data_IF_456415149002
#
_entry.id   IF_456415149002
#
_cell.length_a   1.000
_cell.length_b   1.000
_cell.length_c   1.000
_cell.angle_alpha   90.00
_cell.angle_beta   90.00
_cell.angle_gamma   90.00
#
_symmetry.space_group_name_H-M   'P 1'
#
loop_
_entity.id
_entity.type
_entity.pdbx_description
1 polymer ?
#
# COMPACT_ATOMS: atom_id res chain seq x y z
N UNK A 1 39.99 0.03 1.37
CA UNK A 1 39.04 -0.77 1.18
C UNK A 1 39.01 -1.89 0.06
N UNK A 2 38.46 -2.64 -0.21
CA UNK A 2 37.52 -3.39 -1.06
C UNK A 2 36.38 -3.54 -0.26
N UNK A 3 35.27 -4.64 -1.40
CA UNK A 3 34.11 -4.74 -1.04
C UNK A 3 33.71 -5.81 -0.26
N UNK A 4 34.16 -6.99 -0.19
CA UNK A 4 34.31 -7.81 0.87
C UNK A 4 34.46 -7.47 2.03
N UNK A 5 35.40 -6.52 2.52
CA UNK A 5 35.51 -5.90 3.87
C UNK A 5 34.50 -4.87 4.29
N UNK A 6 34.61 -4.13 3.27
CA UNK A 6 33.53 -3.17 3.58
C UNK A 6 31.97 -3.71 3.58
N UNK A 7 31.57 -4.88 3.11
CA UNK A 7 30.72 -5.79 3.55
C UNK A 7 30.97 -6.21 5.06
N UNK A 8 31.35 -6.86 5.27
CA UNK A 8 32.07 -7.21 6.72
C UNK A 8 31.96 -6.16 8.01
N UNK A 9 32.24 -5.14 7.73
CA UNK A 9 31.77 -3.81 8.53
C UNK A 9 30.30 -4.12 8.89
N UNK A 10 29.83 -4.11 7.73
CA UNK A 10 28.26 -4.16 7.70
C UNK A 10 27.51 -5.13 8.29
N UNK A 11 28.33 -6.79 8.61
CA UNK A 11 28.02 -7.68 8.81
C UNK A 11 28.18 -7.66 10.74
N UNK A 12 29.19 -6.89 10.77
CA UNK A 12 29.95 -6.81 12.10
C UNK A 12 29.17 -6.02 12.80
N UNK A 13 28.12 -4.79 12.29
CA UNK A 13 27.89 -3.60 12.86
C UNK A 13 28.96 -2.33 13.28
N UNK A 14 29.52 -2.32 12.64
CA UNK A 14 30.98 -1.50 12.72
C UNK A 14 30.56 -0.36 12.33
N UNK A 15 29.38 0.22 12.57
CA UNK A 15 28.53 1.62 11.93
C UNK A 15 29.76 2.97 11.23
N UNK A 16 30.57 3.41 12.88
CA UNK A 16 31.26 4.41 13.00
C UNK A 16 32.07 4.26 11.76
N UNK A 17 32.78 2.97 11.71
CA UNK A 17 33.79 2.46 10.60
C UNK A 17 32.87 2.50 9.26
N UNK A 18 31.84 2.43 9.20
CA UNK A 18 31.47 2.61 7.82
C UNK A 18 30.91 4.29 7.43
N UNK A 19 30.85 4.58 8.54
CA UNK A 19 30.46 6.01 8.19
C UNK A 19 31.91 6.77 7.94
N UNK A 20 32.85 6.27 8.92
CA UNK A 20 34.05 7.53 8.08
C UNK A 20 34.89 6.63 7.38
N UNK A 21 34.27 5.73 6.51
CA UNK A 21 35.47 5.34 5.50
C UNK A 21 34.46 6.14 4.43
N UNK A 22 32.47 5.56 4.03
CA UNK A 22 31.60 6.58 3.41
C UNK A 22 32.23 7.84 3.41
N UNK A 23 32.36 8.85 4.16
CA UNK A 23 32.11 10.36 4.87
C UNK A 23 33.79 11.17 4.31
N UNK A 24 34.52 10.15 5.11
CA UNK A 24 36.06 10.86 5.21
C UNK A 24 36.89 10.86 4.55
N UNK A 25 37.06 9.06 4.13
CA UNK A 25 38.15 8.53 3.52
C UNK A 25 38.45 9.39 2.06
N UNK A 26 39.79 9.45 1.72
CA UNK A 26 40.23 10.05 0.58
C UNK A 26 39.91 9.31 -0.56
N UNK A 27 39.41 7.98 -0.55
CA UNK A 27 38.77 7.31 -2.37
C UNK A 27 38.07 8.11 -2.63
N UNK A 28 37.83 8.51 -4.33
CA UNK A 28 36.73 9.07 -5.33
C UNK A 28 35.67 8.59 -5.07
N UNK A 29 34.73 9.10 -5.13
CA UNK A 29 33.55 8.65 -5.22
C UNK A 29 33.38 7.30 -6.06
N UNK A 30 33.77 7.61 -7.22
CA UNK A 30 33.72 6.25 -7.86
C UNK A 30 34.51 4.67 -7.55
N UNK A 31 36.13 5.56 -6.90
CA UNK A 31 36.36 4.11 -6.12
C UNK A 31 35.27 3.25 -4.74
N UNK A 32 35.12 4.60 -4.37
CA UNK A 32 33.96 4.18 -3.22
C UNK A 32 31.90 3.22 -3.84
N UNK A 33 31.62 3.98 -4.75
CA UNK A 33 30.95 3.27 -5.93
C UNK A 33 31.40 1.67 -6.50
N UNK A 34 32.91 1.79 -6.07
CA UNK A 34 33.29 0.50 -6.93
C UNK A 34 33.20 -1.05 -6.10
N UNK A 35 33.41 -0.16 -5.18
CA UNK A 35 33.43 -0.97 -3.52
C UNK A 35 31.68 -1.55 -2.95
N UNK A 36 30.82 -0.87 -3.20
CA UNK A 36 29.44 -0.41 -3.35
C UNK A 36 28.92 -1.53 -4.51
N UNK A 37 29.46 -1.99 -5.22
CA UNK A 37 29.21 -2.83 -6.41
C UNK A 37 28.79 -4.20 -6.18
N UNK A 38 30.37 -4.79 -5.13
CA UNK A 38 30.38 -6.06 -4.57
C UNK A 38 29.07 -6.36 -3.84
N UNK A 39 28.83 -8.15 -4.14
CA UNK A 39 27.82 -8.70 -3.70
C UNK A 39 28.53 -10.10 -3.18
N UNK A 40 28.40 -10.62 -2.06
CA UNK A 40 29.01 -11.83 -1.93
C UNK A 40 28.40 -13.12 -2.55
N UNK A 41 29.44 -14.21 -2.60
CA UNK A 41 29.42 -15.12 -3.49
C UNK A 41 28.18 -16.27 -2.93
N UNK A 42 27.88 -16.25 -2.34
CA UNK A 42 27.19 -17.32 -1.51
C UNK A 42 25.54 -16.92 -1.66
N UNK A 43 24.95 -15.96 -1.07
CA UNK A 43 23.35 -15.31 -1.44
C UNK A 43 23.58 -14.08 -2.25
N UNK A 44 24.17 -13.35 -2.63
CA UNK A 44 24.72 -12.04 -3.56
C UNK A 44 23.91 -10.99 -3.33
N UNK A 45 24.90 -10.76 -2.01
CA UNK A 45 24.34 -9.70 -0.93
C UNK A 45 24.78 -8.66 -1.19
N UNK A 46 24.40 -7.33 -1.68
CA UNK A 46 25.25 -5.93 -1.20
C UNK A 46 25.15 -5.77 0.03
N UNK A 47 26.45 -4.79 0.49
CA UNK A 47 27.00 -4.05 2.08
C UNK A 47 25.14 -3.55 2.17
N UNK A 48 24.37 -2.95 1.64
CA UNK A 48 22.98 -2.32 2.10
C UNK A 48 22.04 -3.95 3.12
N UNK A 49 22.02 -4.48 1.55
CA UNK A 49 21.53 -6.13 2.30
C UNK A 49 22.02 -6.53 3.93
N UNK A 50 23.49 -6.48 3.69
CA UNK A 50 24.02 -7.00 5.47
C UNK A 50 23.54 -5.88 6.05
N UNK A 51 23.34 -4.41 5.75
CA UNK A 51 23.38 -3.38 6.74
C UNK A 51 21.53 -3.77 6.98
N UNK A 52 20.80 -3.86 6.22
CA UNK A 52 19.51 -3.86 6.38
C UNK A 52 19.24 -5.25 7.65
N UNK A 53 19.57 -6.44 6.96
CA UNK A 53 19.43 -7.33 7.99
C UNK A 53 19.74 -7.36 9.14
N UNK A 54 21.05 -6.72 9.40
CA UNK A 54 21.46 -6.62 10.95
C UNK A 54 20.51 -6.10 12.32
N UNK A 55 20.97 -5.94 13.36
CA UNK A 55 19.71 -6.19 14.40
C UNK A 55 19.65 -4.65 14.49
N UNK A 56 20.23 -3.94 14.48
CA UNK A 56 19.76 -2.56 14.06
C UNK A 56 20.45 -1.02 13.55
N UNK A 57 20.49 -1.55 12.23
CA UNK A 57 20.91 -0.21 11.06
C UNK A 57 20.47 1.07 11.54
N UNK A 58 21.65 2.00 11.84
CA UNK A 58 21.26 2.82 11.63
C UNK A 58 20.99 4.17 10.67
N UNK A 59 20.01 5.18 10.20
CA UNK A 59 19.54 5.64 9.21
C UNK A 59 20.47 6.27 8.60
N UNK A 60 21.28 6.91 9.19
CA UNK A 60 22.64 7.67 8.53
C UNK A 60 23.57 7.03 7.66
N UNK A 61 23.55 5.25 8.38
CA UNK A 61 24.44 4.24 7.51
C UNK A 61 23.88 4.58 5.87
N UNK A 62 22.43 3.83 6.32
CA UNK A 62 21.73 3.59 5.11
C UNK A 62 21.41 4.80 3.74
N UNK A 63 21.15 5.88 4.57
CA UNK A 63 21.45 7.57 3.62
C UNK A 63 22.93 7.59 3.19
N UNK A 64 24.24 7.40 4.66
CA UNK A 64 25.61 7.32 3.34
C UNK A 64 25.55 6.53 2.22
N UNK A 65 25.00 5.30 2.46
CA UNK A 65 25.69 3.96 1.54
C UNK A 65 24.80 4.87 -0.19
N UNK A 66 23.23 5.15 0.19
CA UNK A 66 22.64 5.48 -1.30
C UNK A 66 23.06 6.85 -1.53
N UNK A 67 23.59 7.79 -0.31
CA UNK A 67 24.17 8.97 -1.20
C UNK A 67 25.33 8.89 -1.82
N UNK A 68 26.43 7.79 -1.84
CA UNK A 68 27.11 7.22 -2.71
C UNK A 68 26.58 6.66 -3.83
N UNK A 69 25.87 5.55 -4.01
CA UNK A 69 25.13 4.79 -5.27
C UNK A 69 23.89 4.60 -4.45
N UNK A 70 22.76 5.26 -5.57
CA UNK A 70 21.19 5.72 -4.89
C UNK A 70 20.73 4.15 -5.67
N UNK A 71 21.35 3.68 -6.80
CA UNK A 71 21.11 2.59 -7.49
C UNK A 71 20.91 1.17 -6.89
N UNK A 72 21.56 1.14 -5.63
CA UNK A 72 21.98 -0.40 -5.02
C UNK A 72 20.57 -0.45 -4.01
N UNK A 73 19.77 -0.17 -3.94
CA UNK A 73 18.38 -0.10 -3.31
C UNK A 73 17.42 -1.12 -4.42
N UNK A 74 17.97 -1.09 -5.79
CA UNK A 74 17.29 -1.97 -6.46
C UNK A 74 17.83 -3.11 -6.54
N UNK A 75 19.44 -3.57 -6.38
CA UNK A 75 20.14 -4.75 -6.41
C UNK A 75 19.68 -5.85 -5.99
N UNK A 76 18.76 -6.66 -6.72
CA UNK A 76 18.53 -8.02 -6.10
C UNK A 76 19.83 -8.87 -5.75
N UNK A 77 19.72 -9.67 -4.77
CA UNK A 77 20.22 -10.73 -4.41
C UNK A 77 19.72 -12.16 -5.43
N UNK A 78 20.78 -13.40 -5.16
CA UNK A 78 20.73 -14.44 -5.78
C UNK A 78 18.95 -15.27 -5.66
N UNK A 79 17.96 -14.86 -4.56
CA UNK A 79 17.14 -14.99 -4.73
C UNK A 79 15.57 -14.03 -5.34
N UNK A 80 16.70 -13.35 -5.89
CA UNK A 80 15.95 -11.81 -6.43
C UNK A 80 15.52 -10.88 -5.57
N UNK A 81 15.41 -10.91 -4.40
CA UNK A 81 14.88 -9.96 -3.35
C UNK A 81 15.79 -9.02 -2.92
N UNK A 82 15.42 -7.69 -3.08
CA UNK A 82 16.17 -6.57 -2.71
C UNK A 82 16.75 -5.82 -1.29
N UNK A 83 17.02 -4.91 -1.59
CA UNK A 83 17.37 -4.73 0.35
C UNK A 83 16.09 -3.74 0.74
N UNK A 84 15.11 -3.98 0.44
CA UNK A 84 13.78 -3.31 0.65
C UNK A 84 12.83 -4.36 0.90
N UNK A 85 12.57 -5.76 0.54
CA UNK A 85 12.26 -6.98 0.65
C UNK A 85 12.49 -6.88 2.07
N UNK A 86 13.65 -6.67 1.99
CA UNK A 86 14.62 -7.56 3.12
C UNK A 86 14.18 -6.48 4.50
N UNK A 87 14.59 -5.02 4.16
CA UNK A 87 13.75 -4.12 5.03
C UNK A 87 12.03 -4.52 5.57
N UNK A 88 10.65 -5.10 4.49
CA UNK A 88 9.42 -5.22 5.07
C UNK A 88 9.56 -6.51 5.59
N UNK A 89 10.25 -7.29 5.63
CA UNK A 89 10.82 -8.76 6.13
C UNK A 89 11.25 -8.42 7.44
N UNK A 90 12.40 -7.73 8.17
CA UNK A 90 12.88 -7.45 9.27
C UNK A 90 12.82 -6.39 9.78
N UNK A 91 13.16 -6.02 11.20
CA UNK A 91 12.73 -4.90 11.46
C UNK A 91 13.05 -3.60 11.12
N UNK A 92 13.50 -3.30 10.61
CA UNK A 92 13.84 -2.17 9.86
C UNK A 92 12.80 -0.82 10.21
N UNK A 93 13.59 -0.12 10.33
CA UNK A 93 12.29 1.29 10.88
C UNK A 93 11.90 1.78 10.07
N UNK A 94 10.43 2.62 10.26
CA UNK A 94 9.66 3.03 9.48
C UNK A 94 10.13 4.41 9.02
N UNK A 95 11.42 5.04 9.21
CA UNK A 95 12.26 5.91 8.30
C UNK A 95 13.29 4.96 7.41
N UNK A 96 13.35 3.94 7.15
CA UNK A 96 14.56 3.07 6.52
C UNK A 96 13.56 2.91 5.80
N UNK A 97 12.72 2.46 5.79
CA UNK A 97 11.58 1.95 4.51
C UNK A 97 10.97 3.31 3.95
N UNK A 98 10.45 3.94 4.98
CA UNK A 98 9.98 5.80 3.76
C UNK A 98 11.33 5.93 3.02
N UNK A 99 12.93 5.58 3.77
CA UNK A 99 14.02 6.53 2.52
C UNK A 99 14.31 5.39 1.87
N UNK A 100 14.25 4.23 2.34
CA UNK A 100 14.62 3.53 0.37
C UNK A 100 13.27 3.42 -0.41
N UNK A 101 11.66 3.90 -0.09
CA UNK A 101 11.19 4.27 -0.93
C UNK A 101 10.98 5.31 -1.32
N UNK A 102 11.32 6.43 -1.22
CA UNK A 102 11.76 7.49 -1.80
C UNK A 102 12.27 8.06 -2.61
N UNK A 103 13.55 6.79 -2.27
CA UNK A 103 14.55 6.38 -3.66
C UNK A 103 14.44 6.00 -4.60
N UNK A 104 13.76 4.59 -4.33
CA UNK A 104 13.18 3.70 -5.37
C UNK A 104 12.12 4.09 -6.03
N UNK A 105 11.09 4.97 -5.52
CA UNK A 105 9.48 4.70 -5.86
C UNK A 105 8.89 3.63 -6.11
N UNK A 106 7.91 3.85 -7.05
CA UNK A 106 6.59 2.76 -6.84
C UNK A 106 7.60 1.82 -7.43
N UNK A 107 8.86 1.91 -8.72
CA UNK A 107 9.23 0.19 -9.51
C UNK A 107 9.87 -0.34 -8.38
N UNK A 108 10.59 0.33 -7.43
CA UNK A 108 10.97 -0.50 -6.21
C UNK A 108 9.95 -1.31 -5.91
N UNK A 109 8.92 -0.99 -5.81
CA UNK A 109 7.38 -1.81 -4.93
C UNK A 109 6.78 -2.97 -5.52
N UNK A 110 7.10 -2.66 -7.15
CA UNK A 110 7.13 -3.81 -8.09
C UNK A 110 7.89 -4.78 -8.24
N UNK A 111 8.94 -4.78 -7.48
CA UNK A 111 10.01 -5.98 -7.85
C UNK A 111 9.50 -7.04 -7.17
N UNK A 112 9.99 -8.55 -7.61
CA UNK A 112 9.45 -9.40 -7.60
C UNK A 112 10.67 -10.20 -6.99
N UNK A 113 10.63 -11.27 -6.23
CA UNK A 113 11.76 -12.07 -5.46
C UNK A 113 11.68 -13.37 -6.20
N UNK A 114 12.90 -14.48 -6.54
CA UNK A 114 12.30 -15.85 -6.82
C UNK A 114 10.83 -16.47 -7.17
N UNK A 115 10.39 -16.40 -5.77
CA UNK A 115 8.90 -16.52 -5.48
C UNK A 115 7.50 -15.70 -5.97
N UNK A 116 7.66 -14.87 -6.81
CA UNK A 116 6.96 -13.64 -7.51
C UNK A 116 6.77 -13.25 -5.89
N UNK A 117 7.33 -12.93 -4.40
CA UNK A 117 6.69 -12.03 -3.80
C UNK A 117 6.94 -10.73 -3.88
N UNK A 118 6.37 -9.76 -3.59
CA UNK A 118 7.09 -8.19 -3.72
C UNK A 118 7.16 -8.20 -2.15
N UNK A 119 7.71 -6.64 -1.85
CA UNK A 119 8.02 -5.80 -0.32
C UNK A 119 6.44 -6.35 0.71
N UNK A 120 5.69 -5.60 -0.38
CA UNK A 120 3.94 -5.95 0.59
C UNK A 120 3.83 -7.41 0.75
N UNK A 121 4.18 -8.21 -0.06
CA UNK A 121 3.62 -9.93 0.30
C UNK A 121 4.68 -10.21 1.91
N UNK A 122 6.10 -9.59 2.19
CA UNK A 122 6.79 -10.27 2.86
C UNK A 122 6.96 -9.20 4.08
N UNK A 123 5.99 -8.21 4.31
CA UNK A 123 5.51 -7.13 5.23
C UNK A 123 4.33 -7.43 5.82
N UNK A 124 3.18 -7.98 4.83
CA UNK A 124 1.75 -9.14 5.19
C UNK A 124 2.30 -9.50 6.05
N UNK A 125 3.27 -10.98 5.27
CA UNK A 125 3.36 -12.12 5.78
C UNK A 125 4.70 -12.53 7.63
N UNK A 126 4.65 -10.95 7.79
CA UNK A 126 5.66 -10.52 8.51
C UNK A 126 4.99 -9.70 10.01
N UNK A 127 3.73 -9.71 9.51
CA UNK A 127 3.06 -8.44 10.70
C UNK A 127 3.48 -7.35 10.66
N UNK A 128 4.00 -6.51 9.70
CA UNK A 128 4.81 -5.40 9.77
C UNK A 128 3.63 -4.35 10.25
N UNK A 129 3.88 -3.46 11.17
CA UNK A 129 3.22 -2.22 11.84
C UNK A 129 2.23 -1.46 10.33
N UNK A 130 0.96 -1.82 10.56
CA UNK A 130 -0.32 -1.54 10.01
C UNK A 130 -0.07 0.17 9.49
N UNK A 131 0.70 1.18 9.67
CA UNK A 131 1.90 2.64 9.19
C UNK A 131 2.63 2.05 8.03
N UNK A 132 3.37 0.83 8.12
CA UNK A 132 4.19 0.49 7.17
C UNK A 132 3.45 -0.19 5.74
N UNK A 133 2.20 -1.37 5.94
CA UNK A 133 1.95 -1.69 4.98
C UNK A 133 0.57 -0.20 4.59
N UNK A 134 0.45 0.82 4.83
CA UNK A 134 -0.67 1.69 5.00
C UNK A 134 0.87 2.68 3.29
N UNK A 135 1.41 2.61 4.35
CA UNK A 135 2.65 3.14 3.16
C UNK A 135 2.58 2.71 2.05
N UNK A 136 2.78 1.30 2.01
CA UNK A 136 3.28 0.64 0.72
C UNK A 136 2.17 0.85 -0.57
N UNK A 137 1.06 0.65 0.43
CA UNK A 137 -0.28 0.42 -0.33
C UNK A 137 -1.08 2.17 -1.04
N UNK A 138 -0.97 3.23 -0.37
CA UNK A 138 -0.55 4.26 -0.61
C UNK A 138 0.16 4.74 -1.82
N UNK A 139 2.00 4.28 -1.51
CA UNK A 139 2.92 4.44 -2.86
C UNK A 139 2.20 3.64 -4.31
N UNK A 140 2.02 2.37 -4.02
CA UNK A 140 2.06 1.63 -4.97
C UNK A 140 0.17 1.15 -5.41
N UNK A 141 -0.44 1.91 -4.74
CA UNK A 141 -2.19 1.38 -5.01
C UNK A 141 -2.14 -0.28 -5.62
N UNK A 142 -3.59 0.18 -6.02
CA UNK A 142 -4.58 -1.15 -6.19
C UNK A 142 -3.46 -2.32 -6.89
N UNK A 143 -2.70 -1.78 -8.11
CA UNK A 143 -2.07 -2.10 -8.65
C UNK A 143 -1.26 -3.47 -7.75
N UNK A 144 -0.66 -2.64 -7.19
CA UNK A 144 0.96 -3.80 -5.77
C UNK A 144 -0.23 -4.61 -4.84
N UNK A 145 -1.03 -4.20 -4.77
CA UNK A 145 -2.06 -4.93 -3.94
C UNK A 145 -2.34 -6.22 -4.34
N UNK A 146 -2.75 -6.07 -5.92
CA UNK A 146 -3.79 -7.28 -6.71
C UNK A 146 -2.48 -7.96 -7.50
N UNK A 147 -1.29 -7.60 -6.99
CA UNK A 147 0.43 -8.77 -7.51
C UNK A 147 -0.28 -10.06 -6.82
N UNK A 148 0.64 -11.29 -7.99
CA UNK A 148 0.30 -12.60 -7.05
C UNK A 148 1.36 -12.84 -6.89
N UNK A 149 1.83 -13.71 -5.82
CA UNK A 149 3.19 -14.51 -5.75
C UNK A 149 2.91 -15.86 -6.72
N UNK A 150 3.90 -17.04 -6.20
CA UNK A 150 4.12 -17.92 -7.20
C UNK A 150 3.13 -19.20 -7.27
N UNK A 151 2.23 -18.79 -6.02
CA UNK A 151 1.17 -19.59 -5.37
C UNK A 151 0.15 -19.03 -5.82
N UNK A 152 0.00 -17.76 -6.52
CA UNK A 152 -1.22 -17.31 -6.90
C UNK A 152 -2.16 -16.12 -5.70
N UNK A 153 -1.56 -16.00 -4.84
CA UNK A 153 -2.12 -15.29 -3.61
C UNK A 153 -1.74 -13.90 -3.44
N UNK A 154 -2.43 -13.03 -3.25
CA UNK A 154 -1.90 -11.55 -3.24
C UNK A 154 -1.39 -11.27 -1.65
N UNK A 155 -0.92 -10.29 -1.44
CA UNK A 155 -0.24 -10.04 -0.80
C UNK A 155 -0.92 -10.12 0.83
N UNK A 156 -2.02 -9.54 0.61
CA UNK A 156 -2.95 -9.38 2.08
C UNK A 156 -3.63 -10.56 2.57
N UNK A 157 -3.47 -11.77 1.60
CA UNK A 157 -4.21 -13.04 1.99
C UNK A 157 -3.63 -13.67 3.30
N UNK A 158 -4.45 -13.65 4.31
CA UNK A 158 -4.44 -13.80 5.65
C UNK A 158 -3.70 -13.13 6.46
N UNK A 159 -4.07 -11.87 6.33
CA UNK A 159 -4.28 -10.53 7.06
C UNK A 159 -5.88 -10.29 7.98
N UNK A 160 -5.85 -10.26 9.22
CA UNK A 160 -7.14 -9.36 10.18
C UNK A 160 -7.90 -9.02 9.27
N UNK A 161 -8.95 -9.25 9.09
CA UNK A 161 -10.24 -8.37 8.60
C UNK A 161 -10.71 -7.02 9.07
N UNK A 162 -9.91 -6.68 9.46
CA UNK A 162 -9.83 -5.41 10.72
C UNK A 162 -8.65 -4.44 10.11
N UNK A 163 -7.54 -5.47 9.68
CA UNK A 163 -6.81 -4.55 9.34
C UNK A 163 -6.58 -4.10 7.49
N UNK A 164 -7.47 -5.04 7.30
CA UNK A 164 -7.66 -5.16 5.78
C UNK A 164 -8.45 -4.06 5.33
N UNK A 165 -9.34 -3.95 6.17
CA UNK A 165 -10.67 -2.64 5.96
C UNK A 165 -10.11 -1.41 6.64
N UNK A 166 -9.13 -1.31 7.19
CA UNK A 166 -8.86 0.00 8.27
C UNK A 166 -7.93 0.19 7.01
N UNK A 167 -7.28 -0.69 6.51
CA UNK A 167 -5.82 -0.36 4.90
C UNK A 167 -6.88 0.43 3.57
N UNK A 168 -8.16 -0.23 3.30
CA UNK A 168 -8.84 -0.06 2.34
C UNK A 168 -8.93 0.91 2.12
N UNK A 169 -10.14 0.83 3.83
CA UNK A 169 -11.08 2.44 3.74
C UNK A 169 -10.94 3.76 3.56
N UNK A 170 -10.15 4.37 3.94
CA UNK A 170 -10.21 5.84 3.84
C UNK A 170 -9.09 6.45 2.86
N UNK A 171 -8.05 6.49 2.25
CA UNK A 171 -7.14 7.23 0.75
C UNK A 171 -7.81 6.93 -0.34
N UNK A 172 -7.84 5.66 -0.57
CA UNK A 172 -7.70 5.15 -2.64
C UNK A 172 -9.42 5.80 -2.58
N UNK A 173 -10.20 5.80 -1.83
CA UNK A 173 -11.67 6.16 -2.65
C UNK A 173 -11.90 8.10 -2.79
N UNK A 174 -10.75 8.56 -2.14
CA UNK A 174 -11.34 10.22 -1.99
C UNK A 174 -9.60 10.62 -2.89
N UNK A 175 -8.69 9.60 -3.31
CA UNK A 175 -7.84 10.50 -4.02
C UNK A 175 -8.46 9.80 -5.82
N UNK A 176 -8.99 9.08 -5.44
CA UNK A 176 -9.78 8.09 -7.26
C UNK A 176 -10.75 9.29 -7.47
N UNK A 177 -11.32 9.97 -6.39
CA UNK A 177 -12.08 10.65 -6.88
C UNK A 177 -12.06 12.24 -7.33
N UNK A 178 -11.31 12.89 -6.99
CA UNK A 178 -10.90 13.71 -6.54
C UNK A 178 -9.84 13.65 -7.91
N UNK A 179 -8.83 12.99 -8.41
CA UNK A 179 -8.25 13.35 -9.41
C UNK A 179 -9.22 12.74 -10.79
N UNK A 180 -10.39 12.94 -11.13
CA UNK A 180 -11.42 12.36 -12.42
C UNK A 180 -12.47 13.93 -12.27
N UNK A 181 -12.21 14.92 -11.62
CA UNK A 181 -12.79 16.25 -11.77
C UNK A 181 -14.39 15.94 -11.68
N UNK A 182 -14.67 15.94 -10.14
CA UNK A 182 -15.90 15.76 -9.96
C UNK A 182 -16.00 16.98 -9.47
N UNK A 183 -17.57 17.51 -9.21
CA UNK A 183 -17.56 19.00 -8.64
C UNK A 183 -17.30 18.98 -7.09
N UNK A 184 -16.76 19.99 -6.21
CA UNK A 184 -16.70 20.43 -5.03
C UNK A 184 -17.54 19.32 -4.10
N UNK A 185 -19.10 20.10 -4.45
CA UNK A 185 -19.96 19.03 -4.29
C UNK A 185 -20.18 17.51 -4.33
N UNK A 186 -19.93 17.11 -4.95
CA UNK A 186 -20.25 15.76 -5.03
C UNK A 186 -18.92 14.86 -4.29
N UNK A 187 -17.53 15.96 -3.84
CA UNK A 187 -16.70 14.94 -2.93
C UNK A 187 -17.39 15.63 -1.29
N UNK A 188 -18.37 16.28 -1.58
CA UNK A 188 -18.58 16.98 -0.43
C UNK A 188 -19.40 15.70 0.56
N UNK A 189 -20.38 15.38 -0.20
CA UNK A 189 -21.16 14.52 -0.50
C UNK A 189 -21.09 13.24 0.22
N UNK A 190 -19.80 12.46 -0.62
CA UNK A 190 -18.92 11.18 -0.29
C UNK A 190 -18.11 11.10 1.12
N UNK A 191 -17.58 12.52 1.02
CA UNK A 191 -16.85 12.80 2.62
C UNK A 191 -17.92 12.40 3.85
N UNK A 192 -19.20 12.91 3.42
CA UNK A 192 -20.29 13.05 4.69
C UNK A 192 -20.78 11.72 4.68
N UNK A 193 -21.18 10.93 4.00
CA UNK A 193 -21.43 9.58 3.61
C UNK A 193 -20.94 8.65 4.42
N UNK A 194 -19.15 8.88 3.77
CA UNK A 194 -18.04 8.23 4.86
C UNK A 194 -17.61 8.74 6.27
N UNK A 195 -17.98 9.83 6.59
CA UNK A 195 -18.03 10.55 8.20
C UNK A 195 -19.13 9.14 8.65
N UNK A 196 -19.90 8.41 8.47
CA UNK A 196 -20.83 7.49 9.06
C UNK A 196 -19.59 6.45 8.90
N UNK A 197 -19.36 6.15 8.65
CA UNK A 197 -17.91 5.30 8.71
C UNK A 197 -19.05 3.65 8.67
N UNK A 198 -19.29 3.06 7.35
CA UNK A 198 -20.17 2.13 7.57
C UNK A 198 -19.20 1.15 7.31
N UNK A 199 -19.67 -0.23 7.80
CA UNK A 199 -19.12 -1.28 7.31
C UNK A 199 -19.06 -2.21 6.12
N UNK A 200 -18.67 -2.91 5.75
CA UNK A 200 -18.39 -3.52 4.21
C UNK A 200 -19.88 -4.25 3.94
N UNK A 201 -19.99 -5.11 5.08
CA UNK A 201 -21.51 -5.59 5.43
C UNK A 201 -23.02 -4.35 4.99
N UNK A 202 -22.47 -3.30 5.48
CA UNK A 202 -23.76 -2.40 5.63
C UNK A 202 -23.61 -1.97 3.79
N UNK A 203 -22.25 -1.54 2.97
CA UNK A 203 -22.59 -1.52 2.04
C UNK A 203 -23.26 -2.52 1.06
N UNK A 204 -22.35 -3.58 1.36
CA UNK A 204 -23.40 -4.75 0.84
C UNK A 204 -24.76 -4.98 1.08
N UNK A 205 -24.97 -4.98 2.23
CA UNK A 205 -26.88 -5.47 2.44
C UNK A 205 -27.27 -3.89 1.67
N UNK A 206 -26.98 -3.10 1.34
CA UNK A 206 -27.49 -1.58 1.04
C UNK A 206 -27.66 -2.25 -0.79
N UNK A 207 -26.68 -2.78 -1.33
CA UNK A 207 -26.77 -3.59 -2.46
C UNK A 207 -28.02 -4.81 -2.50
N UNK A 208 -28.11 -5.42 -1.68
CA UNK A 208 -29.10 -6.28 -1.53
C UNK A 208 -30.01 -6.02 -1.60
N UNK A 209 -30.68 -5.44 -0.75
CA UNK A 209 -32.29 -4.75 0.02
C UNK A 209 -32.61 -3.77 -1.34
N UNK A 210 -31.90 -3.12 -2.26
CA UNK A 210 -32.43 -1.82 -3.40
C UNK A 210 -32.67 -2.95 -4.43
N UNK A 211 -33.50 -4.41 -4.29
CA UNK A 211 -33.89 -5.22 -5.54
C UNK A 211 -33.25 -4.79 -6.97
N UNK A 212 -32.10 -4.77 -6.81
CA UNK A 212 -31.21 -4.92 -8.10
C UNK A 212 -31.08 -6.10 -9.07
N UNK A 213 -31.49 -5.83 -9.87
CA UNK A 213 -32.05 -7.32 -11.34
C UNK A 213 -30.81 -7.91 -10.80
N UNK A 214 -31.14 -9.75 -10.73
CA UNK A 214 -29.77 -10.58 -11.51
C UNK A 214 -29.07 -10.75 -12.02
N UNK A 215 -29.43 -9.49 -13.24
CA UNK A 215 -28.47 -9.22 -14.31
C UNK A 215 -27.15 -8.68 -14.11
N UNK A 216 -27.22 -7.48 -12.80
CA UNK A 216 -26.61 -6.71 -12.19
C UNK A 216 -25.86 -7.22 -11.28
N UNK A 217 -26.28 -8.18 -10.54
CA UNK A 217 -25.32 -9.24 -9.85
C UNK A 217 -24.54 -10.26 -10.35
N UNK A 218 -25.41 -10.92 -11.90
CA UNK A 218 -23.68 -11.41 -12.71
C UNK A 218 -23.29 -10.55 -13.21
N UNK A 219 -23.29 -9.28 -13.07
CA UNK A 219 -22.19 -8.46 -13.64
C UNK A 219 -21.18 -7.93 -12.30
N UNK A 220 -21.67 -7.87 -11.32
CA UNK A 220 -20.78 -8.04 -10.04
C UNK A 220 -19.65 -9.12 -9.65
N UNK A 221 -20.16 -10.19 -10.33
CA UNK A 221 -19.33 -11.46 -10.07
C UNK A 221 -18.27 -11.67 -11.18
N UNK A 222 -18.90 -10.90 -12.92
CA UNK A 222 -18.29 -11.00 -13.56
C UNK A 222 -17.24 -9.54 -14.14
N UNK A 223 -17.15 -8.52 -13.72
CA UNK A 223 -16.79 -7.53 -13.63
C UNK A 223 -15.76 -6.98 -12.37
N UNK A 224 -14.59 -7.57 -12.39
CA UNK A 224 -13.29 -7.09 -11.03
C UNK A 224 -12.90 -5.96 -11.64
N UNK A 225 -13.72 -4.93 -12.22
CA UNK A 225 -13.30 -3.25 -12.56
C UNK A 225 -13.81 -2.65 -12.30
N UNK A 226 -13.68 -1.66 -11.05
CA UNK A 226 -14.10 -1.43 -9.88
C UNK A 226 -15.01 0.42 -10.54
N UNK A 227 -14.17 0.52 -11.82
CA UNK A 227 -14.76 1.77 -12.81
C UNK A 227 -15.75 2.04 -13.10
N UNK A 228 -17.07 0.64 -13.25
CA UNK A 228 -18.00 0.82 -13.74
C UNK A 228 -19.24 0.67 -12.73
N UNK A 229 -19.11 0.45 -11.59
CA UNK A 229 -19.61 -0.26 -10.70
C UNK A 229 -19.85 1.46 -9.80
N UNK A 230 -19.23 1.59 -9.25
CA UNK A 230 -19.52 3.49 -8.99
C UNK A 230 -20.55 3.73 -9.35
N UNK A 231 -19.76 4.27 -10.79
CA UNK A 231 -20.52 5.15 -11.79
C UNK A 231 -22.06 4.57 -12.00
N UNK A 232 -22.27 3.65 -12.16
CA UNK A 232 -23.63 3.00 -12.00
C UNK A 232 -24.45 2.47 -10.74
N UNK A 233 -23.74 2.25 -9.92
CA UNK A 233 -24.50 2.66 -8.18
C UNK A 233 -25.26 3.71 -7.95
N UNK A 234 -23.92 5.15 -8.11
CA UNK A 234 -24.31 6.25 -7.56
C UNK A 234 -25.67 6.37 -8.49
N UNK A 235 -25.92 5.91 -10.21
CA UNK A 235 -26.88 6.68 -11.32
C UNK A 235 -27.78 5.84 -10.52
N UNK A 236 -28.09 4.83 -9.79
CA UNK A 236 -29.15 4.07 -9.53
C UNK A 236 -29.68 4.73 -8.35
N UNK A 237 -28.86 4.85 -7.48
CA UNK A 237 -29.49 5.60 -6.11
C UNK A 237 -30.01 6.78 -6.62
N UNK A 238 -29.52 7.75 -7.74
CA UNK A 238 -30.08 8.81 -7.92
C UNK A 238 -31.50 8.78 -9.03
N UNK A 239 -31.65 7.48 -9.85
CA UNK A 239 -32.74 7.37 -10.85
C UNK A 239 -34.01 6.75 -10.03
N UNK A 240 -33.57 5.86 -8.90
CA UNK A 240 -34.83 4.85 -8.44
C UNK A 240 -35.98 5.13 -7.82
N UNK A 241 -35.73 6.74 -7.29
CA UNK A 241 -37.01 7.30 -6.45
C UNK A 241 -37.93 5.77 -5.44
N UNK A 242 -37.55 5.82 -4.33
CA UNK A 242 -37.81 4.35 -3.47
C UNK A 242 -39.07 4.71 -3.40
N UNK A 243 -40.04 3.68 -3.09
CA UNK A 243 -41.25 3.51 -2.76
C UNK A 243 -41.24 3.89 -1.12
N UNK A 244 -42.84 4.39 -0.38
CA UNK A 244 -42.80 4.23 0.91
C UNK A 244 -42.61 3.48 1.52
N UNK A 245 -42.66 2.04 1.06
CA UNK A 245 -42.55 0.58 2.00
C UNK A 245 -40.71 0.90 1.77
N UNK A 246 -39.90 1.00 0.82
CA UNK A 246 -38.40 0.61 0.88
C UNK A 246 -38.22 1.74 1.79
N UNK A 247 -38.66 2.98 1.98
CA UNK A 247 -38.30 3.91 3.03
C UNK A 247 -38.18 3.50 4.39
N UNK A 248 -39.30 2.77 4.57
CA UNK A 248 -40.30 2.26 5.75
C UNK A 248 -39.69 1.08 6.29
N UNK A 249 -38.89 0.22 5.29
CA UNK A 249 -38.45 -0.71 5.99
C UNK A 249 -36.43 -0.28 5.84
N UNK A 250 -36.00 0.54 5.13
CA UNK A 250 -35.00 1.25 5.58
C UNK A 250 -34.76 1.63 7.11
N UNK A 251 -35.83 2.30 6.99
CA UNK A 251 -36.12 3.02 8.95
C UNK A 251 -36.44 1.99 9.78
N UNK A 252 -36.41 0.72 9.46
CA UNK A 252 -37.17 -0.44 11.01
C UNK A 252 -35.73 -0.92 10.79
N UNK A 253 -34.45 -0.74 10.37
CA UNK A 253 -33.18 -1.31 10.73
C UNK A 253 -32.32 -0.58 11.14
N UNK A 254 -31.82 -1.44 11.93
CA UNK A 254 -30.82 -0.26 13.44
C UNK A 254 -30.00 0.51 12.65
N UNK A 255 -29.65 1.59 12.49
CA UNK A 255 -28.37 2.28 12.11
C UNK A 255 -27.94 3.62 11.23
N UNK A 256 -29.50 3.65 10.65
CA UNK A 256 -30.03 4.93 9.92
C UNK A 256 -31.20 5.37 10.08
N UNK A 257 -31.27 6.56 11.01
CA UNK A 257 -32.21 7.50 11.79
C UNK A 257 -33.16 7.80 10.70
N UNK A 258 -34.61 8.03 11.04
CA UNK A 258 -35.96 8.40 10.32
C UNK A 258 -35.20 10.11 9.86
N UNK A 259 -34.62 10.81 10.74
CA UNK A 259 -33.71 11.85 10.17
C UNK A 259 -33.07 12.36 9.27
N UNK A 260 -32.11 10.94 8.96
CA UNK A 260 -30.88 11.31 8.33
C UNK A 260 -31.53 10.81 6.89
N UNK A 261 -32.82 9.75 7.08
CA UNK A 261 -33.05 9.73 5.53
C UNK A 261 -34.22 10.63 5.34
N UNK A 262 -34.97 11.28 5.64
CA UNK A 262 -35.69 12.61 5.50
C UNK A 262 -34.73 13.83 4.92
N UNK A 263 -33.67 14.02 5.73
CA UNK A 263 -32.81 15.21 5.58
C UNK A 263 -31.88 14.82 3.48
N UNK A 264 -31.97 13.30 3.55
CA UNK A 264 -31.82 13.05 1.93
C UNK A 264 -32.68 13.05 1.32
N UNK A 265 -34.10 13.28 1.35
CA UNK A 265 -35.20 13.33 0.48
C UNK A 265 -35.54 14.83 0.83
N UNK A 266 -35.37 15.58 1.57
CA UNK A 266 -35.53 17.05 1.58
C UNK A 266 -34.74 17.44 0.83
N UNK A 267 -33.26 17.86 1.11
CA UNK A 267 -31.81 17.98 -0.17
C UNK A 267 -32.67 17.85 -1.55
N UNK A 268 -32.68 16.34 -1.68
CA UNK A 268 -33.51 16.03 -3.32
C UNK A 268 -34.44 17.12 -4.04
N UNK A 269 -35.15 17.51 -2.75
CA UNK A 269 -36.14 18.44 -3.40
C UNK A 269 -35.48 19.91 -3.42
N UNK A 270 -34.39 19.95 -3.11
CA UNK A 270 -33.57 21.55 -3.56
C UNK A 270 -32.54 21.22 -4.84
N UNK A 271 -32.99 20.54 -5.80
CA UNK A 271 -31.34 20.05 -6.55
C UNK A 271 -32.48 19.61 -7.32
N UNK A 272 -33.77 20.18 -7.48
CA UNK A 272 -34.85 19.88 -8.74
C UNK A 272 -35.31 20.82 -9.20
#
# INVERSE_FOLDING_TARGET
MNGEKFSDLCIQEEWDLVIDYLLHSNDSRERKQQILQWKDEDDGFTCLHEAIKSSSVPIDVVRAIIDVRSDIVFEADLGGATPFHYACFYNSSFEIIKLLLDVGGTELLKQQDIYQDTALHMACRRHKDVDVIKLLIRTGGLDLVNMKNEDGHEAMVGMEHSIVEEVLLIEDYIDIISSKGMMENEVEQIEKILSFNPSFSDIYRIITINGIPSHHKSMFLKYRDEKLFLQTFVRAIVDSNPSKEDVDEITSMEGITKEQLNSLMEYRKTLA
#
